data_IF_150649772059
#
_entry.id   IF_150649772059
#
_cell.length_a   1.000
_cell.length_b   1.000
_cell.length_c   1.000
_cell.angle_alpha   90.00
_cell.angle_beta   90.00
_cell.angle_gamma   90.00
#
_symmetry.space_group_name_H-M   'P 1'
#
loop_
_entity.id
_entity.type
_entity.pdbx_description
1 polymer ?
#
# COMPACT_ATOMS: atom_id res chain seq x y z
N UNK A 1 11.65 -12.58 8.16
CA UNK A 1 12.24 -11.36 7.95
C UNK A 1 11.24 -10.50 6.88
N UNK A 2 10.91 -10.61 5.42
CA UNK A 2 10.03 -10.01 4.88
C UNK A 2 8.70 -10.49 5.06
N UNK A 3 8.50 -11.76 5.12
CA UNK A 3 7.02 -11.93 5.30
C UNK A 3 6.67 -11.42 7.07
N UNK A 4 7.44 -11.56 7.79
CA UNK A 4 7.02 -10.91 9.25
C UNK A 4 7.01 -8.93 9.01
N UNK A 5 7.77 -8.46 8.28
CA UNK A 5 7.51 -7.38 8.17
C UNK A 5 6.24 -7.26 6.95
N UNK A 6 5.60 -8.19 6.18
CA UNK A 6 4.41 -7.66 5.92
C UNK A 6 3.16 -7.85 6.96
N UNK A 7 3.25 -8.93 7.79
CA UNK A 7 2.40 -9.07 8.54
C UNK A 7 2.26 -7.89 9.67
N UNK A 8 3.79 -7.21 9.94
CA UNK A 8 3.35 -6.36 10.60
C UNK A 8 3.01 -5.10 9.87
N UNK A 9 2.87 -4.91 8.98
CA UNK A 9 2.27 -3.55 8.21
C UNK A 9 1.02 -4.18 8.05
N UNK A 10 0.36 -4.73 7.75
CA UNK A 10 -1.15 -5.82 7.33
C UNK A 10 -1.57 -5.14 8.79
N UNK A 11 -0.99 -5.28 9.50
CA UNK A 11 -1.56 -4.92 11.25
C UNK A 11 -1.90 -3.73 11.87
N UNK A 12 -1.01 -3.03 11.38
CA UNK A 12 -0.82 -1.33 11.37
C UNK A 12 -1.68 -0.13 10.41
N UNK A 13 -1.44 -0.31 9.15
CA UNK A 13 -1.27 0.47 7.91
C UNK A 13 -2.36 0.01 7.61
N UNK A 14 -2.58 -1.54 6.61
CA UNK A 14 -3.19 -2.31 5.75
C UNK A 14 -4.73 -2.60 6.46
N UNK A 15 -4.76 -2.37 7.80
CA UNK A 15 -5.89 -2.15 8.78
C UNK A 15 -6.65 -1.41 8.44
N UNK A 16 -6.37 0.19 8.53
CA UNK A 16 -7.12 1.13 8.61
C UNK A 16 -7.44 1.57 7.00
N UNK A 17 -6.76 1.06 5.88
CA UNK A 17 -7.19 1.29 4.77
C UNK A 17 -8.35 0.19 4.05
N UNK A 18 -7.93 -1.33 5.01
CA UNK A 18 -8.90 -2.06 5.00
C UNK A 18 -10.40 -2.17 5.52
N UNK A 19 -10.45 -1.40 6.68
CA UNK A 19 -11.62 -1.15 7.21
C UNK A 19 -12.47 0.28 6.54
N UNK A 20 -11.49 1.33 5.77
CA UNK A 20 -12.06 2.45 5.44
C UNK A 20 -12.86 1.88 4.41
N UNK A 21 -12.48 1.01 3.13
CA UNK A 21 -12.72 0.16 2.05
C UNK A 21 -13.95 -0.69 2.41
N UNK A 22 -13.80 -1.51 3.68
CA UNK A 22 -14.88 -2.46 4.14
C UNK A 22 -16.17 -1.41 4.84
N UNK A 23 -15.95 0.02 5.32
CA UNK A 23 -16.99 0.55 5.78
C UNK A 23 -18.29 0.75 3.99
N UNK A 24 -17.46 1.13 3.17
CA UNK A 24 -18.44 1.98 2.29
C UNK A 24 -18.77 0.26 0.78
N UNK A 25 -18.18 -0.84 1.03
CA UNK A 25 -18.58 -1.91 1.06
C UNK A 25 -19.63 -2.44 1.04
N UNK A 26 -19.83 -2.21 2.96
CA UNK A 26 -20.93 -2.35 3.72
C UNK A 26 -22.18 -1.37 3.36
N UNK A 27 -21.61 -0.41 3.44
CA UNK A 27 -23.13 0.94 3.33
C UNK A 27 -23.47 0.66 2.04
N UNK A 28 -22.56 0.63 0.67
CA UNK A 28 -22.90 0.04 -0.40
C UNK A 28 -23.80 -0.94 -1.25
N UNK A 29 -24.11 -2.07 0.04
CA UNK A 29 -24.67 -3.64 -0.09
C UNK A 29 -23.63 -4.22 -1.05
N UNK A 30 -22.53 -4.14 -0.88
CA UNK A 30 -21.83 -4.97 -2.31
C UNK A 30 -21.84 -6.27 -2.36
N UNK A 31 -22.29 -6.47 -3.79
CA UNK A 31 -21.92 -7.99 -3.96
C UNK A 31 -20.53 -8.75 -3.54
N UNK A 32 -20.41 -10.58 -3.24
CA UNK A 32 -19.21 -11.07 -3.17
C UNK A 32 -18.27 -10.99 -3.72
N UNK A 33 -18.48 -10.94 -5.21
CA UNK A 33 -17.08 -10.40 -6.14
C UNK A 33 -16.64 -9.06 -5.89
N UNK A 34 -17.20 -8.13 -6.05
CA UNK A 34 -16.99 -6.37 -5.43
C UNK A 34 -16.45 -6.36 -4.88
N UNK A 35 -16.65 -7.61 -3.23
CA UNK A 35 -15.78 -7.20 -2.06
C UNK A 35 -14.84 -7.84 -2.27
N UNK A 36 -15.10 -8.83 -2.72
CA UNK A 36 -13.52 -9.81 -2.83
C UNK A 36 -12.58 -9.08 -3.14
N UNK A 37 -12.76 -8.43 -4.54
CA UNK A 37 -11.89 -7.41 -5.24
C UNK A 37 -11.52 -6.62 -4.78
N UNK A 38 -12.26 -5.08 -3.71
CA UNK A 38 -11.44 -4.21 -3.06
C UNK A 38 -10.89 -4.63 -1.73
N UNK A 39 -11.16 -5.66 -1.41
CA UNK A 39 -10.82 -5.96 -0.49
C UNK A 39 -9.10 -6.40 -0.58
N UNK A 40 -8.61 -7.11 -1.91
CA UNK A 40 -7.39 -7.52 -2.74
C UNK A 40 -7.08 -6.53 -2.98
N UNK A 41 -7.73 -5.28 -3.47
CA UNK A 41 -7.05 -3.91 -3.57
C UNK A 41 -6.77 -2.96 -2.53
N UNK A 42 -7.52 -3.14 -1.52
CA UNK A 42 -6.86 -2.08 -0.24
C UNK A 42 -6.14 -2.70 0.14
N UNK A 43 -5.64 -4.05 0.57
CA UNK A 43 -4.21 -4.79 1.15
C UNK A 43 -3.11 -4.60 0.44
N UNK A 44 -3.26 -4.26 -0.97
CA UNK A 44 -2.19 -3.99 -1.99
C UNK A 44 -2.47 -2.78 -1.61
N UNK A 45 -3.15 -1.63 -1.79
CA UNK A 45 -3.03 0.01 -1.15
C UNK A 45 -2.14 -0.06 -0.43
N UNK A 46 -2.81 -0.90 0.45
CA UNK A 46 -1.95 -0.40 2.00
C UNK A 46 -0.38 -0.54 2.31
N UNK A 47 -0.53 -2.16 1.61
CA UNK A 47 0.96 -2.47 1.15
C UNK A 47 1.82 -1.51 0.47
N UNK A 48 1.70 -0.88 -0.65
CA UNK A 48 2.17 -0.27 -1.52
C UNK A 48 2.57 1.85 -0.88
N UNK A 49 1.45 1.75 -0.06
CA UNK A 49 1.81 3.22 0.70
C UNK A 49 2.92 2.85 1.64
N UNK A 50 3.12 1.73 2.32
CA UNK A 50 4.41 1.34 3.07
C UNK A 50 5.37 1.42 2.14
N UNK A 51 5.56 0.92 1.22
CA UNK A 51 6.30 0.48 0.16
C UNK A 51 7.34 2.12 -0.33
N UNK A 52 6.11 2.83 -0.83
CA UNK A 52 6.30 4.16 -1.09
C UNK A 52 6.98 4.57 0.04
N UNK A 53 6.51 4.91 1.14
CA UNK A 53 7.08 5.71 2.46
C UNK A 53 8.17 5.25 3.04
N UNK A 54 8.78 4.06 2.98
CA UNK A 54 10.13 3.36 3.01
C UNK A 54 10.92 3.73 1.65
N UNK A 55 10.57 4.03 0.57
CA UNK A 55 11.05 4.47 -0.48
C UNK A 55 11.66 6.33 -0.21
N UNK A 56 10.57 7.18 0.11
CA UNK A 56 10.35 8.27 0.29
C UNK A 56 11.66 8.70 1.62
N UNK A 57 11.12 8.21 2.16
CA UNK A 57 12.40 8.40 3.91
C UNK A 57 14.00 8.02 3.27
N UNK A 58 13.86 7.62 2.31
CA UNK A 58 16.03 7.10 1.54
C UNK A 58 16.07 8.15 0.55
N UNK A 59 15.16 8.59 -0.37
CA UNK A 59 14.89 9.64 -1.48
C UNK A 59 14.61 10.69 -1.68
N UNK A 60 13.83 11.12 -0.57
CA UNK A 60 12.90 12.42 -0.34
C UNK A 60 13.62 13.40 0.85
N UNK A 61 13.13 15.03 -0.16
CA UNK A 61 13.69 15.96 0.89
C UNK A 61 12.99 16.01 1.99
N UNK A 62 13.18 17.20 3.31
CA UNK A 62 12.86 17.13 4.12
C UNK A 62 11.64 18.13 4.15
N UNK A 63 11.46 18.97 3.26
CA UNK A 63 10.75 19.44 3.02
C UNK A 63 9.36 18.57 1.70
N UNK A 64 9.80 17.32 1.28
CA UNK A 64 8.66 16.49 0.80
C UNK A 64 8.13 15.56 2.17
N UNK A 65 8.49 15.28 3.43
CA UNK A 65 8.74 14.46 4.44
C UNK A 65 8.46 14.99 5.25
N UNK A 66 8.42 16.37 5.55
CA UNK A 66 8.02 16.65 7.29
C UNK A 66 8.87 16.37 7.78
N UNK A 67 9.54 15.47 8.18
CA UNK A 67 11.01 14.79 9.02
C UNK A 67 12.14 14.95 8.09
N UNK A 68 12.90 14.39 8.88
CA UNK A 68 14.50 14.38 8.39
C UNK A 68 14.39 12.90 7.60
N UNK A 69 14.34 12.64 6.62
CA UNK A 69 15.26 11.54 5.69
C UNK A 69 16.03 10.75 6.51
N UNK A 70 15.93 9.39 6.24
CA UNK A 70 16.72 8.34 7.24
C UNK A 70 16.28 8.19 8.23
N UNK A 71 15.25 8.35 8.98
CA UNK A 71 14.47 8.30 10.07
C UNK A 71 14.55 7.10 9.83
N UNK A 72 13.83 6.23 9.52
CA UNK A 72 13.90 4.73 10.09
C UNK A 72 14.95 4.04 9.83
N UNK A 73 15.86 4.27 9.02
CA UNK A 73 17.41 3.99 9.63
C UNK A 73 18.01 4.22 11.15
N UNK A 74 17.49 5.39 10.98
CA UNK A 74 18.34 5.67 12.42
C UNK A 74 17.74 4.75 13.59
N UNK A 75 16.70 4.54 13.29
CA UNK A 75 15.53 4.13 14.60
C UNK A 75 15.97 2.40 14.65
N UNK A 76 16.62 2.02 13.59
CA UNK A 76 17.04 0.53 13.08
C UNK A 76 15.89 -0.58 13.18
N UNK A 77 14.63 0.46 12.57
CA UNK A 77 13.34 -0.61 11.72
C UNK A 77 13.87 -1.26 10.57
N UNK A 78 12.83 -2.34 10.76
CA UNK A 78 13.58 -3.18 9.23
C UNK A 78 11.95 -2.53 8.58
N UNK A 79 12.63 -2.20 7.04
CA UNK A 79 11.86 -1.38 6.01
C UNK A 79 12.19 -2.21 4.78
N UNK A 80 10.99 -2.11 3.68
CA UNK A 80 11.30 -2.42 2.56
C UNK A 80 12.79 -2.88 1.78
N UNK A 81 13.19 -1.24 1.83
CA UNK A 81 14.73 -0.84 1.06
C UNK A 81 15.44 -1.23 2.05
N UNK A 82 15.56 -1.28 3.34
CA UNK A 82 16.94 -2.30 4.34
C UNK A 82 16.58 -3.59 3.59
N UNK A 83 16.01 -4.28 3.63
CA UNK A 83 15.91 -5.45 3.13
C UNK A 83 15.92 -5.83 1.88
N UNK A 84 15.39 -5.68 1.23
CA UNK A 84 15.20 -5.68 -0.53
C UNK A 84 16.23 -4.90 -1.02
N UNK A 85 16.91 -3.50 -0.34
CA UNK A 85 17.42 -2.54 -1.43
C UNK A 85 16.82 -1.48 -2.27
N UNK A 86 16.96 -0.04 -2.51
CA UNK A 86 16.06 0.39 -3.26
C UNK A 86 15.22 0.61 -4.71
N UNK A 87 16.04 -0.34 -5.35
CA UNK A 87 15.83 -0.71 -6.59
C UNK A 87 14.72 -2.03 -6.59
N UNK A 88 15.04 -2.55 -5.94
CA UNK A 88 14.29 -3.87 -5.55
C UNK A 88 12.77 -3.78 -4.62
N UNK A 89 12.75 -2.20 -3.77
CA UNK A 89 11.59 -2.02 -3.38
C UNK A 89 10.81 -1.44 -4.17
N UNK A 90 11.88 -0.63 -5.38
CA UNK A 90 10.97 0.60 -6.37
C UNK A 90 9.99 -0.78 -7.18
N UNK A 91 10.65 -1.84 -7.78
CA UNK A 91 10.39 -3.22 -8.69
C UNK A 91 8.99 -3.65 -7.58
N UNK A 92 9.17 -3.70 -6.79
CA UNK A 92 8.31 -4.46 -5.85
C UNK A 92 7.02 -3.38 -5.35
N UNK A 93 7.39 -1.88 -5.90
CA UNK A 93 5.99 -1.25 -5.50
C UNK A 93 5.25 -1.15 -6.82
N UNK A 94 5.72 -1.07 -7.96
CA UNK A 94 5.03 -1.09 -9.16
C UNK A 94 4.24 -2.85 -9.67
N UNK A 95 4.99 -4.33 -8.94
CA UNK A 95 3.98 -5.27 -8.53
C UNK A 95 2.93 -5.52 -7.99
N UNK A 96 2.48 -4.57 -6.68
CA UNK A 96 1.79 -4.70 -6.19
C UNK A 96 0.76 -3.47 -6.91
N UNK A 97 1.76 -2.26 -7.34
CA UNK A 97 0.60 -1.56 -8.21
C UNK A 97 -0.41 -2.18 -9.17
N UNK A 98 0.36 -3.36 -9.99
CA UNK A 98 -0.75 -3.75 -11.04
C UNK A 98 -1.04 -4.39 -10.29
N UNK A 99 -1.11 -5.38 -9.43
CA UNK A 99 -2.10 -6.35 -8.58
C UNK A 99 -3.23 -5.30 -7.96
N UNK A 100 -2.74 -4.21 -7.44
CA UNK A 100 -4.19 -3.45 -6.81
C UNK A 100 -4.76 -2.70 -8.41
N UNK A 101 -4.53 -2.68 -9.98
CA UNK A 101 -5.33 -1.96 -10.96
C UNK A 101 -5.92 -3.37 -11.20
N UNK A 102 -5.03 -4.58 -10.93
CA UNK A 102 -5.69 -6.25 -11.57
C UNK A 102 -7.06 -6.47 -10.89
N UNK A 103 -6.99 -6.23 -9.33
CA UNK A 103 -8.36 -5.98 -8.56
C UNK A 103 -9.46 -5.75 -9.01
N UNK A 104 -8.90 -4.16 -9.49
CA UNK A 104 -10.07 -3.08 -9.76
C UNK A 104 -10.90 -3.41 -10.73
N UNK A 105 -10.32 -4.04 -12.06
CA UNK A 105 -10.82 -4.66 -13.18
C UNK A 105 -12.16 -5.98 -13.38
N UNK A 106 -12.05 -6.30 -12.01
CA UNK A 106 -13.03 -7.42 -11.66
C UNK A 106 -14.47 -6.88 -11.09
N UNK A 107 -13.95 -5.41 -10.54
CA UNK A 107 -15.02 -4.41 -10.38
C UNK A 107 -16.38 -3.95 -11.37
N UNK A 108 -17.35 -4.30 -11.44
CA UNK A 108 -18.52 -3.76 -12.35
C UNK A 108 -18.93 -2.10 -12.27
N UNK A 109 -17.90 -1.54 -11.41
CA UNK A 109 -18.11 -0.17 -11.00
C UNK A 109 -17.64 0.65 -11.51
N UNK A 110 -17.63 1.89 -11.87
CA UNK A 110 -16.67 2.99 -12.35
C UNK A 110 -15.35 3.18 -10.78
N UNK A 111 -14.64 2.40 -11.22
CA UNK A 111 -13.24 2.74 -10.22
C UNK A 111 -11.98 3.62 -10.58
N UNK A 112 -12.09 4.68 -11.43
CA UNK A 112 -11.40 5.64 -11.49
C UNK A 112 -10.59 6.16 -10.63
N UNK A 113 -10.93 6.64 -9.51
CA UNK A 113 -10.73 7.26 -8.53
C UNK A 113 -9.94 6.39 -7.83
N UNK A 114 -10.11 5.36 -7.23
CA UNK A 114 -9.57 4.64 -6.91
C UNK A 114 -8.17 3.58 -7.71
N UNK A 115 -8.14 3.86 -8.62
CA UNK A 115 -7.38 3.63 -9.94
C UNK A 115 -6.36 4.53 -9.34
N UNK A 116 -6.56 6.29 -9.77
CA UNK A 116 -5.96 7.03 -9.59
C UNK A 116 -5.11 7.33 -7.82
N UNK A 117 -5.78 6.78 -7.14
CA UNK A 117 -4.91 6.36 -5.89
C UNK A 117 -4.06 5.19 -5.82
N UNK A 118 -3.65 4.38 -6.73
CA UNK A 118 -2.74 3.61 -6.83
C UNK A 118 -1.78 4.63 -7.74
N UNK A 119 -1.86 5.34 -8.63
CA UNK A 119 -0.50 6.32 -9.21
C UNK A 119 -0.07 6.87 -8.76
N UNK A 120 -1.16 8.12 -7.65
CA UNK A 120 -0.39 8.76 -7.00
C UNK A 120 0.44 8.52 -5.99
#
# INVERSE_FOLDING_TARGET
PLEELKVLHTGKTGALFNASVELGLILGSANKTTRTALMEYSNCLGLLFQITDDILDVTGTIEELGKTPGSDIRQHKSTYVSLLGLEQAKHQSYLVGSQAHDALNLVSYDTTILSALIDY
#
